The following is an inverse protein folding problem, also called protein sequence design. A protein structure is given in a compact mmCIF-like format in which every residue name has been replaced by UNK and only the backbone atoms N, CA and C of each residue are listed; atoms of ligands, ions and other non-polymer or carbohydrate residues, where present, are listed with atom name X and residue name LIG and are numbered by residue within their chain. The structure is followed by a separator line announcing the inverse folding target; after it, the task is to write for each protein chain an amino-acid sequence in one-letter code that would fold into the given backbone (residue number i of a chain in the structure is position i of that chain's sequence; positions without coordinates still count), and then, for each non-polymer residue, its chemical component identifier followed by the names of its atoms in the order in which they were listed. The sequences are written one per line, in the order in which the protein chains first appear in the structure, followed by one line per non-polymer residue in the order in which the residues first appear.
data_IF_808876084261
#
_entry.id   IF_808876084261
#
_cell.length_a   1.000
_cell.length_b   1.000
_cell.length_c   1.000
_cell.angle_alpha   90.00
_cell.angle_beta   90.00
_cell.angle_gamma   90.00
#
_symmetry.space_group_name_H-M   'P 1'
#
loop_
_entity.id
_entity.type
_entity.pdbx_description
1 polymer ?
2 non-polymer ?
3 non-polymer ?
4 water ?
#
# COMPACT_ATOMS: atom_id res chain seq x y z
N UNK A 17 14.07 19.31 2.42
CA UNK A 17 14.28 17.83 2.33
C UNK A 17 15.38 17.47 1.34
N UNK A 18 16.09 16.37 1.59
CA UNK A 18 17.12 15.89 0.70
C UNK A 18 16.45 15.05 -0.44
N UNK A 19 17.07 15.00 -1.60
CA UNK A 19 16.63 14.08 -2.65
C UNK A 19 16.52 12.63 -2.19
N UNK A 20 17.31 12.17 -1.19
CA UNK A 20 17.25 10.81 -0.74
C UNK A 20 16.29 10.58 0.41
N UNK A 21 15.49 11.55 0.78
CA UNK A 21 14.49 11.40 1.87
C UNK A 21 13.43 10.40 1.38
N UNK A 22 12.84 9.66 2.34
CA UNK A 22 11.64 8.86 2.11
C UNK A 22 10.60 9.33 3.11
N UNK A 23 9.52 9.95 2.58
CA UNK A 23 8.50 10.57 3.38
C UNK A 23 7.89 9.54 4.33
N UNK A 24 7.43 10.04 5.43
CA UNK A 24 6.78 9.23 6.46
C UNK A 24 5.66 8.36 5.88
N UNK A 25 5.72 7.09 6.22
CA UNK A 25 4.77 6.10 5.67
C UNK A 25 3.46 5.99 6.48
N UNK A 26 2.50 5.23 5.94
CA UNK A 26 1.32 4.81 6.66
C UNK A 26 1.66 3.95 7.86
N UNK A 27 0.84 4.04 8.90
CA UNK A 27 1.12 3.29 10.16
C UNK A 27 0.47 1.87 10.22
N UNK A 28 -0.48 1.61 9.33
CA UNK A 28 -1.13 0.29 9.19
C UNK A 28 -1.16 -0.14 7.70
N UNK A 29 -1.30 -1.41 7.47
CA UNK A 29 -1.74 -1.98 6.19
C UNK A 29 -3.23 -2.38 6.38
N UNK A 30 -4.08 -2.24 5.32
CA UNK A 30 -5.52 -2.48 5.41
C UNK A 30 -5.92 -3.37 4.27
N UNK A 31 -6.89 -4.28 4.51
CA UNK A 31 -7.48 -5.03 3.45
C UNK A 31 -8.96 -5.14 3.65
N UNK A 32 -9.67 -5.46 2.56
CA UNK A 32 -11.06 -5.96 2.63
C UNK A 32 -11.06 -7.47 2.78
N UNK A 33 -11.83 -8.00 3.72
CA UNK A 33 -12.05 -9.42 3.83
C UNK A 33 -12.87 -9.95 2.60
N UNK A 34 -13.15 -11.25 2.54
CA UNK A 34 -13.97 -11.83 1.49
C UNK A 34 -15.37 -11.15 1.50
N UNK A 35 -15.85 -10.80 2.71
CA UNK A 35 -17.17 -10.17 2.86
C UNK A 35 -17.07 -8.66 2.77
N UNK A 36 -15.88 -8.13 2.45
CA UNK A 36 -15.58 -6.72 2.35
C UNK A 36 -15.42 -5.89 3.68
N UNK A 37 -15.55 -6.54 4.84
CA UNK A 37 -15.17 -5.85 6.07
C UNK A 37 -13.73 -5.36 6.05
N UNK A 38 -13.50 -4.14 6.47
CA UNK A 38 -12.14 -3.63 6.61
C UNK A 38 -11.40 -4.24 7.79
N UNK A 39 -10.10 -4.51 7.60
CA UNK A 39 -9.27 -5.02 8.66
C UNK A 39 -7.89 -4.40 8.51
N UNK A 40 -7.36 -3.99 9.68
CA UNK A 40 -6.10 -3.25 9.74
C UNK A 40 -5.07 -4.02 10.52
N UNK A 41 -3.79 -3.80 10.16
CA UNK A 41 -2.59 -4.51 10.71
C UNK A 41 -1.51 -3.46 11.01
N UNK A 42 -1.04 -3.41 12.28
CA UNK A 42 0.01 -2.54 12.70
C UNK A 42 0.87 -3.21 13.72
N UNK A 43 1.91 -2.51 14.10
CA UNK A 43 2.87 -3.04 15.09
C UNK A 43 2.83 -2.21 16.35
N UNK A 44 2.74 -2.87 17.51
CA UNK A 44 2.57 -2.16 18.77
C UNK A 44 3.94 -2.04 19.47
N UNK A 45 3.90 -1.51 20.71
CA UNK A 45 5.10 -1.26 21.50
C UNK A 45 5.78 -2.50 21.98
N UNK A 46 5.15 -3.65 21.85
CA UNK A 46 5.77 -4.94 22.02
C UNK A 46 6.44 -5.54 20.79
N UNK A 47 6.54 -4.73 19.72
CA UNK A 47 7.09 -5.13 18.42
C UNK A 47 6.40 -6.34 17.75
N UNK A 48 5.16 -6.56 18.10
CA UNK A 48 4.26 -7.59 17.54
C UNK A 48 3.19 -6.98 16.68
N UNK A 49 2.72 -7.76 15.70
CA UNK A 49 1.63 -7.33 14.88
C UNK A 49 0.35 -7.57 15.62
N UNK A 50 -0.47 -6.51 15.63
CA UNK A 50 -1.83 -6.64 16.06
C UNK A 50 -2.83 -6.27 14.93
N UNK A 51 -4.05 -6.73 15.02
CA UNK A 51 -5.08 -6.44 14.03
C UNK A 51 -6.43 -6.19 14.65
N UNK A 52 -7.27 -5.47 13.91
CA UNK A 52 -8.59 -5.15 14.33
C UNK A 52 -9.42 -5.04 13.09
N UNK A 53 -10.70 -5.14 13.22
CA UNK A 53 -11.62 -5.23 12.06
C UNK A 53 -13.04 -4.75 12.38
N UNK A 54 -13.72 -4.32 11.33
CA UNK A 54 -15.14 -4.10 11.33
C UNK A 54 -15.81 -5.45 11.61
N UNK A 55 -16.80 -5.43 12.52
CA UNK A 55 -17.62 -6.63 12.73
C UNK A 55 -18.66 -6.87 11.67
N UNK A 56 -19.02 -5.85 10.92
CA UNK A 56 -20.03 -5.94 9.84
C UNK A 56 -19.70 -4.93 8.80
N UNK A 57 -19.94 -5.20 7.49
CA UNK A 57 -19.61 -4.17 6.52
C UNK A 57 -20.78 -3.12 6.43
N UNK A 58 -20.89 -2.31 7.48
CA UNK A 58 -22.00 -1.32 7.57
C UNK A 58 -21.41 0.00 7.96
N UNK A 59 -22.12 1.10 7.67
CA UNK A 59 -21.52 2.46 8.03
C UNK A 59 -21.39 2.76 9.52
N UNK A 60 -22.14 2.06 10.27
CA UNK A 60 -22.06 2.28 11.70
C UNK A 60 -21.44 1.06 12.42
N UNK A 61 -20.57 0.29 11.74
CA UNK A 61 -20.12 -0.93 12.35
C UNK A 61 -19.28 -0.64 13.56
N UNK A 62 -19.45 -1.47 14.59
CA UNK A 62 -18.45 -1.56 15.62
C UNK A 62 -17.20 -2.31 15.09
N UNK A 63 -16.13 -2.10 15.80
CA UNK A 63 -14.85 -2.75 15.53
C UNK A 63 -14.63 -3.78 16.62
N UNK A 64 -13.94 -4.87 16.29
CA UNK A 64 -13.84 -6.02 17.20
C UNK A 64 -13.00 -5.74 18.42
N UNK A 65 -12.01 -4.88 18.31
CA UNK A 65 -10.96 -4.66 19.30
C UNK A 65 -9.65 -5.33 18.87
N UNK A 66 -8.54 -4.85 19.44
CA UNK A 66 -7.23 -5.25 18.98
C UNK A 66 -6.90 -6.61 19.43
N UNK A 67 -6.40 -7.43 18.51
CA UNK A 67 -6.02 -8.80 18.76
C UNK A 67 -4.60 -8.98 18.39
N UNK A 68 -3.82 -9.68 19.21
CA UNK A 68 -2.40 -9.84 18.94
C UNK A 68 -2.04 -11.11 18.22
N UNK A 69 -1.12 -11.05 17.27
CA UNK A 69 -0.38 -12.19 16.79
C UNK A 69 0.91 -12.31 17.57
N UNK A 70 1.11 -13.46 18.24
CA UNK A 70 2.39 -13.59 18.93
C UNK A 70 3.55 -13.61 17.95
N UNK A 71 4.62 -12.97 18.34
CA UNK A 71 5.90 -13.03 17.60
C UNK A 71 6.41 -11.61 17.34
N UNK A 72 7.72 -11.40 17.55
CA UNK A 72 8.34 -10.12 17.35
C UNK A 72 8.66 -9.94 15.88
N UNK A 73 8.39 -8.76 15.34
CA UNK A 73 8.64 -8.54 13.93
C UNK A 73 9.53 -7.28 13.75
N UNK A 74 10.07 -7.08 12.54
CA UNK A 74 11.03 -6.06 12.24
C UNK A 74 10.80 -5.32 10.91
N UNK A 75 9.52 -5.31 10.48
CA UNK A 75 9.11 -4.43 9.37
C UNK A 75 7.68 -4.03 9.56
N UNK A 76 7.21 -3.12 8.70
CA UNK A 76 5.76 -2.93 8.59
C UNK A 76 5.17 -4.22 7.99
N UNK A 77 4.00 -4.64 8.44
CA UNK A 77 3.31 -5.76 7.83
C UNK A 77 2.61 -5.39 6.56
N UNK A 78 2.54 -6.35 5.63
CA UNK A 78 1.79 -6.15 4.37
C UNK A 78 0.73 -7.22 4.32
N UNK A 79 -0.50 -6.86 3.98
CA UNK A 79 -1.59 -7.85 3.91
C UNK A 79 -2.17 -7.86 2.52
N UNK A 80 -2.64 -9.04 2.10
CA UNK A 80 -3.39 -9.16 0.87
C UNK A 80 -4.42 -10.25 0.99
N UNK A 81 -5.56 -10.08 0.30
CA UNK A 81 -6.58 -11.13 0.26
C UNK A 81 -6.22 -12.16 -0.79
N UNK A 82 -6.13 -13.42 -0.44
CA UNK A 82 -5.96 -14.48 -1.44
C UNK A 82 -7.12 -14.52 -2.41
N UNK A 83 -6.92 -15.24 -3.53
CA UNK A 83 -8.01 -15.50 -4.47
C UNK A 83 -9.17 -16.43 -3.95
N UNK A 84 -8.96 -17.07 -2.80
CA UNK A 84 -10.01 -17.78 -2.11
C UNK A 84 -10.61 -16.97 -0.90
N UNK A 85 -10.33 -15.68 -0.87
CA UNK A 85 -10.87 -14.81 0.18
C UNK A 85 -10.13 -14.72 1.49
N UNK A 86 -9.11 -15.57 1.75
CA UNK A 86 -8.41 -15.56 3.01
C UNK A 86 -7.36 -14.49 3.06
N UNK A 87 -7.34 -13.69 4.11
CA UNK A 87 -6.28 -12.73 4.30
C UNK A 87 -4.95 -13.36 4.69
N UNK A 88 -3.86 -12.76 4.22
CA UNK A 88 -2.51 -13.31 4.49
C UNK A 88 -1.60 -12.14 4.70
N UNK A 89 -0.75 -12.22 5.73
CA UNK A 89 0.08 -11.11 6.14
C UNK A 89 1.53 -11.51 6.00
N UNK A 90 2.35 -10.57 5.52
CA UNK A 90 3.80 -10.77 5.32
C UNK A 90 4.58 -9.76 6.17
N UNK A 91 5.68 -10.21 6.80
CA UNK A 91 6.46 -9.32 7.67
C UNK A 91 7.89 -9.84 7.74
N UNK A 92 8.82 -8.95 8.04
CA UNK A 92 10.19 -9.39 8.32
C UNK A 92 10.25 -9.82 9.76
N UNK A 93 11.04 -10.88 10.00
CA UNK A 93 11.21 -11.41 11.36
C UNK A 93 12.47 -10.93 12.04
N UNK A 94 12.67 -11.41 13.29
CA UNK A 94 13.89 -11.06 14.01
C UNK A 94 15.14 -11.59 13.33
N UNK A 95 15.03 -12.59 12.46
CA UNK A 95 16.12 -13.19 11.75
C UNK A 95 16.30 -12.55 10.38
N UNK A 96 15.64 -11.42 10.14
CA UNK A 96 15.66 -10.73 8.82
C UNK A 96 15.15 -11.52 7.61
N UNK A 97 14.43 -12.60 7.87
CA UNK A 97 13.81 -13.38 6.83
C UNK A 97 12.35 -12.92 6.66
N UNK A 98 11.69 -13.45 5.65
CA UNK A 98 10.26 -13.22 5.45
C UNK A 98 9.46 -14.26 6.13
N UNK A 99 8.41 -13.80 6.80
CA UNK A 99 7.47 -14.66 7.47
C UNK A 99 6.01 -14.31 7.01
N UNK A 100 5.11 -15.28 7.17
CA UNK A 100 3.71 -15.00 6.79
C UNK A 100 2.74 -15.78 7.65
N UNK A 101 1.52 -15.25 7.80
CA UNK A 101 0.47 -15.95 8.49
C UNK A 101 -0.82 -15.73 7.72
N UNK A 102 -1.86 -16.47 8.01
CA UNK A 102 -3.09 -16.37 7.22
C UNK A 102 -4.26 -16.79 7.98
N UNK A 103 -5.42 -16.25 7.56
CA UNK A 103 -6.71 -16.86 7.96
C UNK A 103 -6.78 -18.27 7.40
N UNK A 104 -7.21 -19.22 8.24
CA UNK A 104 -7.37 -20.55 7.74
C UNK A 104 -8.74 -20.76 7.06
N UNK A 105 -9.65 -19.82 7.23
CA UNK A 105 -10.92 -19.80 6.52
C UNK A 105 -11.33 -18.36 6.34
N UNK A 106 -11.89 -18.06 5.17
CA UNK A 106 -12.24 -16.68 4.83
C UNK A 106 -13.20 -16.12 5.92
N UNK A 107 -13.04 -14.84 6.23
CA UNK A 107 -13.90 -14.16 7.21
C UNK A 107 -13.90 -14.74 8.60
N UNK A 108 -12.85 -15.45 8.98
CA UNK A 108 -12.81 -16.05 10.30
C UNK A 108 -11.57 -15.77 11.02
N UNK A 109 -11.71 -15.63 12.36
CA UNK A 109 -10.54 -15.33 13.18
C UNK A 109 -9.80 -16.55 13.66
N UNK A 110 -9.40 -17.42 12.74
CA UNK A 110 -8.61 -18.58 13.04
C UNK A 110 -7.41 -18.41 12.13
N UNK A 111 -6.29 -18.06 12.73
CA UNK A 111 -5.09 -17.73 11.96
C UNK A 111 -4.03 -18.77 12.15
N UNK A 112 -3.18 -18.94 11.16
CA UNK A 112 -1.99 -19.75 11.32
C UNK A 112 -0.98 -19.07 12.24
N UNK A 113 -0.03 -19.81 12.69
CA UNK A 113 1.13 -19.13 13.35
C UNK A 113 1.92 -18.42 12.18
N UNK A 114 2.90 -17.59 12.52
CA UNK A 114 3.90 -17.17 11.59
C UNK A 114 4.69 -18.33 11.04
N UNK A 115 4.85 -18.42 9.73
CA UNK A 115 5.56 -19.51 9.09
C UNK A 115 6.60 -18.96 8.19
N UNK A 116 7.68 -19.71 8.00
CA UNK A 116 8.87 -19.11 7.32
C UNK A 116 8.82 -19.20 5.83
N UNK A 117 9.28 -18.12 5.18
CA UNK A 117 9.57 -18.05 3.76
C UNK A 117 11.03 -17.82 3.49
N UNK A 118 11.79 -17.66 4.57
CA UNK A 118 13.25 -17.45 4.47
C UNK A 118 13.67 -16.23 3.72
N UNK A 119 14.88 -16.28 3.10
CA UNK A 119 15.45 -15.08 2.44
C UNK A 119 16.13 -14.15 3.46
N UNK A 120 16.63 -13.03 2.92
CA UNK A 120 17.31 -11.98 3.67
C UNK A 120 16.72 -10.72 3.16
N UNK A 121 15.98 -10.01 3.97
CA UNK A 121 15.32 -8.88 3.40
C UNK A 121 15.63 -7.55 4.08
N UNK A 122 15.66 -6.48 3.27
CA UNK A 122 16.10 -5.16 3.69
C UNK A 122 15.14 -4.04 3.30
N UNK A 123 13.83 -4.38 3.16
CA UNK A 123 12.80 -3.43 2.98
C UNK A 123 11.57 -4.01 3.62
N UNK A 124 10.51 -3.20 3.64
CA UNK A 124 9.21 -3.80 3.95
C UNK A 124 8.81 -4.70 2.79
N UNK A 125 8.05 -5.76 3.05
CA UNK A 125 7.55 -6.55 1.96
C UNK A 125 6.37 -5.88 1.26
N UNK A 126 6.27 -6.13 -0.05
CA UNK A 126 5.14 -5.66 -0.89
C UNK A 126 4.52 -6.92 -1.53
N UNK A 127 3.19 -7.07 -1.39
CA UNK A 127 2.49 -8.24 -1.93
C UNK A 127 1.48 -7.85 -2.99
N UNK A 128 1.37 -8.64 -4.04
CA UNK A 128 0.44 -8.40 -5.17
C UNK A 128 -0.23 -9.73 -5.48
N UNK A 129 -1.44 -9.70 -6.05
CA UNK A 129 -2.07 -10.93 -6.51
C UNK A 129 -1.90 -11.06 -8.01
N UNK A 130 -1.27 -12.10 -8.57
CA UNK A 130 -1.31 -12.26 -9.99
C UNK A 130 -2.75 -12.43 -10.53
N UNK A 131 -2.88 -12.30 -11.89
CA UNK A 131 -4.17 -12.47 -12.56
C UNK A 131 -4.63 -13.91 -12.68
N UNK A 132 -3.81 -14.85 -12.22
CA UNK A 132 -4.13 -16.26 -12.13
C UNK A 132 -4.24 -16.74 -10.69
N UNK A 133 -4.49 -15.79 -9.78
CA UNK A 133 -4.80 -16.13 -8.39
C UNK A 133 -3.67 -16.42 -7.44
N UNK A 134 -2.39 -16.33 -7.90
CA UNK A 134 -1.22 -16.59 -7.07
C UNK A 134 -0.66 -15.29 -6.47
N UNK A 135 -0.46 -15.29 -5.16
CA UNK A 135 0.21 -14.18 -4.46
C UNK A 135 1.67 -14.16 -4.85
N UNK A 136 2.21 -12.98 -4.87
CA UNK A 136 3.64 -12.78 -5.19
C UNK A 136 4.11 -11.65 -4.31
N UNK A 137 5.32 -11.80 -3.74
CA UNK A 137 5.91 -10.84 -2.78
C UNK A 137 7.24 -10.34 -3.31
N UNK A 138 7.40 -9.05 -3.21
CA UNK A 138 8.56 -8.30 -3.67
C UNK A 138 9.20 -7.60 -2.46
N UNK A 139 10.54 -7.72 -2.38
CA UNK A 139 11.34 -7.12 -1.33
C UNK A 139 12.64 -6.62 -1.91
N UNK A 140 13.29 -5.69 -1.20
CA UNK A 140 14.69 -5.43 -1.40
C UNK A 140 15.47 -6.54 -0.66
N UNK A 141 16.48 -7.04 -1.28
CA UNK A 141 17.29 -8.12 -0.66
C UNK A 141 18.62 -7.61 -0.11
N UNK A 142 19.43 -8.60 0.31
CA UNK A 142 20.72 -8.33 1.02
C UNK A 142 21.71 -7.57 0.14
N UNK A 143 21.58 -7.73 -1.18
CA UNK A 143 22.43 -7.08 -2.18
C UNK A 143 21.81 -5.79 -2.74
N UNK A 144 20.72 -5.30 -2.11
CA UNK A 144 19.94 -4.18 -2.55
C UNK A 144 19.19 -4.35 -3.86
N UNK A 145 19.21 -5.54 -4.46
CA UNK A 145 18.40 -5.87 -5.64
C UNK A 145 16.91 -6.14 -5.24
N UNK A 146 16.06 -6.07 -6.23
CA UNK A 146 14.67 -6.55 -6.07
C UNK A 146 14.64 -8.07 -6.13
N UNK A 147 14.07 -8.71 -5.10
CA UNK A 147 13.84 -10.15 -5.15
C UNK A 147 12.37 -10.44 -5.03
N UNK A 148 12.00 -11.65 -5.48
CA UNK A 148 10.60 -12.07 -5.43
C UNK A 148 10.44 -13.54 -5.19
N UNK A 149 9.27 -13.88 -4.64
CA UNK A 149 8.89 -15.26 -4.36
C UNK A 149 7.38 -15.30 -4.53
N UNK A 150 6.85 -16.43 -4.92
CA UNK A 150 5.39 -16.53 -5.26
C UNK A 150 4.77 -17.85 -4.90
N UNK A 151 3.44 -17.84 -4.71
CA UNK A 151 2.70 -19.10 -4.69
C UNK A 151 2.87 -19.76 -6.08
N UNK A 152 3.08 -21.08 -6.09
CA UNK A 152 3.18 -21.79 -7.34
C UNK A 152 1.83 -22.39 -7.72
N UNK A 153 0.86 -22.41 -6.80
CA UNK A 153 -0.56 -22.74 -7.09
C UNK A 153 -1.42 -21.72 -6.36
N UNK A 154 -2.45 -21.25 -7.02
CA UNK A 154 -3.29 -20.20 -6.45
C UNK A 154 -3.75 -20.58 -5.04
N UNK A 155 -3.62 -19.61 -4.15
CA UNK A 155 -4.20 -19.70 -2.78
C UNK A 155 -3.78 -20.96 -2.05
N UNK A 156 -2.54 -21.35 -2.25
CA UNK A 156 -2.00 -22.60 -1.66
C UNK A 156 -0.68 -22.21 -0.99
N UNK A 157 -0.34 -22.95 0.06
CA UNK A 157 1.00 -22.79 0.65
C UNK A 157 2.08 -23.56 -0.03
N UNK A 158 2.24 -23.44 -1.34
CA UNK A 158 3.31 -24.05 -2.07
C UNK A 158 3.99 -22.80 -2.68
N UNK A 159 5.18 -22.46 -2.23
CA UNK A 159 5.87 -21.26 -2.63
C UNK A 159 7.08 -21.64 -3.46
N UNK A 160 7.44 -20.77 -4.37
CA UNK A 160 8.66 -20.89 -5.21
C UNK A 160 9.92 -20.71 -4.36
N UNK A 161 11.04 -20.95 -5.02
CA UNK A 161 12.29 -20.43 -4.55
C UNK A 161 12.37 -18.91 -4.73
N UNK A 162 13.24 -18.29 -3.96
CA UNK A 162 13.57 -16.88 -4.14
C UNK A 162 14.27 -16.65 -5.49
N UNK A 163 13.97 -15.52 -6.14
CA UNK A 163 14.63 -15.20 -7.41
C UNK A 163 14.89 -13.71 -7.52
N UNK A 164 16.01 -13.32 -8.11
CA UNK A 164 16.38 -11.94 -8.18
C UNK A 164 15.95 -11.29 -9.48
N UNK A 165 15.48 -10.06 -9.37
CA UNK A 165 15.15 -9.19 -10.51
C UNK A 165 16.18 -8.04 -10.69
N UNK A 166 17.27 -8.15 -9.97
CA UNK A 166 18.33 -7.16 -10.09
C UNK A 166 17.96 -5.78 -9.66
N UNK A 167 18.70 -4.79 -10.15
CA UNK A 167 18.53 -3.43 -9.73
C UNK A 167 19.24 -3.02 -8.46
N UNK A 168 19.10 -1.76 -8.11
CA UNK A 168 19.60 -1.22 -6.86
C UNK A 168 18.56 -0.34 -6.32
N UNK A 169 17.89 -0.77 -5.26
CA UNK A 169 16.72 -0.03 -4.73
C UNK A 169 17.02 0.87 -3.55
N UNK A 170 16.38 2.03 -3.45
CA UNK A 170 16.43 2.98 -2.37
C UNK A 170 15.11 3.41 -1.80
N UNK A 171 14.05 2.66 -2.19
CA UNK A 171 12.71 2.79 -1.55
C UNK A 171 12.16 1.39 -1.38
N UNK A 172 11.02 1.29 -0.73
CA UNK A 172 10.26 0.07 -0.80
C UNK A 172 9.68 -0.08 -2.23
N UNK A 173 9.46 -1.34 -2.68
CA UNK A 173 8.78 -1.60 -4.00
C UNK A 173 7.28 -1.38 -3.85
N UNK A 174 6.66 -1.07 -4.98
CA UNK A 174 5.20 -0.99 -5.11
C UNK A 174 4.79 -1.70 -6.38
N UNK A 175 3.85 -2.64 -6.21
CA UNK A 175 3.45 -3.53 -7.32
C UNK A 175 2.01 -3.33 -7.67
N UNK A 176 1.71 -3.47 -8.95
CA UNK A 176 0.30 -3.36 -9.39
C UNK A 176 0.10 -4.17 -10.68
N UNK A 177 -1.11 -4.70 -10.83
CA UNK A 177 -1.44 -5.35 -12.09
C UNK A 177 -1.77 -4.30 -13.19
N UNK A 178 -1.19 -4.49 -14.38
CA UNK A 178 -1.76 -3.90 -15.55
C UNK A 178 -3.13 -4.49 -15.86
N UNK A 179 -3.87 -3.78 -16.69
CA UNK A 179 -5.23 -4.27 -17.05
C UNK A 179 -5.20 -5.60 -17.80
N UNK A 180 -4.09 -5.87 -18.46
CA UNK A 180 -3.89 -7.13 -19.21
C UNK A 180 -3.29 -8.25 -18.33
N UNK A 181 -3.21 -8.03 -17.00
CA UNK A 181 -2.77 -9.06 -16.12
C UNK A 181 -1.29 -9.20 -15.87
N UNK A 182 -0.47 -8.27 -16.39
CA UNK A 182 0.96 -8.26 -16.17
C UNK A 182 1.28 -7.45 -14.90
N UNK A 183 2.00 -8.07 -13.94
CA UNK A 183 2.49 -7.31 -12.76
C UNK A 183 3.57 -6.36 -13.16
N UNK A 184 3.52 -5.12 -12.66
CA UNK A 184 4.55 -4.14 -12.85
C UNK A 184 4.95 -3.59 -11.46
N UNK A 185 6.27 -3.41 -11.28
CA UNK A 185 6.86 -3.01 -10.02
C UNK A 185 7.62 -1.74 -10.18
N UNK A 186 7.38 -0.82 -9.25
CA UNK A 186 8.00 0.51 -9.20
C UNK A 186 8.86 0.63 -7.92
N UNK A 187 10.03 1.24 -8.08
CA UNK A 187 10.94 1.46 -6.95
C UNK A 187 11.95 2.55 -7.27
N UNK A 188 12.33 3.31 -6.27
CA UNK A 188 13.34 4.31 -6.44
C UNK A 188 14.72 3.66 -6.58
N UNK A 189 15.52 4.20 -7.48
CA UNK A 189 16.85 3.64 -7.72
C UNK A 189 17.98 4.44 -7.02
N UNK A 190 19.20 4.06 -7.37
CA UNK A 190 20.38 4.62 -6.71
C UNK A 190 20.60 6.07 -7.05
N UNK A 191 20.04 6.50 -8.19
CA UNK A 191 20.03 7.91 -8.60
C UNK A 191 18.86 8.73 -8.11
N UNK A 192 18.09 8.16 -7.15
CA UNK A 192 16.86 8.73 -6.62
C UNK A 192 15.72 8.92 -7.64
N UNK A 193 15.85 8.37 -8.82
CA UNK A 193 14.80 8.43 -9.84
C UNK A 193 13.81 7.23 -9.65
N UNK A 194 12.64 7.41 -10.18
CA UNK A 194 11.65 6.26 -10.26
C UNK A 194 12.03 5.31 -11.37
N UNK A 195 12.24 4.04 -11.02
CA UNK A 195 12.45 2.99 -11.97
C UNK A 195 11.26 1.99 -11.91
N UNK A 196 11.16 1.18 -12.98
CA UNK A 196 10.15 0.14 -13.03
C UNK A 196 10.56 -1.01 -13.89
N UNK A 197 9.87 -2.12 -13.67
CA UNK A 197 10.18 -3.43 -14.28
C UNK A 197 8.85 -4.18 -14.36
N UNK A 198 8.63 -5.05 -15.33
CA UNK A 198 7.30 -5.66 -15.47
C UNK A 198 7.34 -7.08 -16.05
N UNK A 199 6.32 -7.88 -15.72
CA UNK A 199 6.05 -9.08 -16.47
C UNK A 199 5.79 -8.74 -17.93
N UNK A 200 6.38 -9.48 -18.85
CA UNK A 200 6.11 -9.24 -20.27
C UNK A 200 5.03 -10.16 -20.81
N UNK A 201 4.61 -11.15 -20.04
CA UNK A 201 3.40 -11.91 -20.32
C UNK A 201 2.70 -12.11 -18.98
N UNK A 202 1.38 -12.04 -18.99
CA UNK A 202 0.59 -12.11 -17.76
C UNK A 202 0.91 -13.33 -16.91
N UNK A 203 1.16 -13.05 -15.61
CA UNK A 203 1.31 -14.08 -14.62
C UNK A 203 2.29 -15.21 -15.03
N UNK A 204 3.39 -14.77 -15.63
CA UNK A 204 4.43 -15.64 -16.14
C UNK A 204 5.77 -15.19 -15.64
N UNK A 205 6.75 -16.12 -15.53
CA UNK A 205 8.11 -15.67 -15.08
C UNK A 205 8.96 -15.18 -16.26
N UNK A 206 8.51 -14.12 -16.88
CA UNK A 206 9.17 -13.51 -18.06
C UNK A 206 9.07 -12.01 -17.77
N UNK A 207 10.20 -11.38 -17.42
CA UNK A 207 10.26 -10.01 -17.00
C UNK A 207 11.09 -9.13 -17.96
N UNK A 208 10.75 -7.88 -17.98
CA UNK A 208 11.51 -6.87 -18.73
C UNK A 208 12.86 -6.57 -18.02
N UNK A 209 13.66 -5.68 -18.65
CA UNK A 209 14.73 -5.05 -17.91
C UNK A 209 14.15 -3.87 -17.17
N UNK A 210 14.92 -3.38 -16.20
CA UNK A 210 14.65 -2.12 -15.49
C UNK A 210 14.70 -0.94 -16.39
N UNK A 211 13.72 -0.03 -16.34
CA UNK A 211 13.80 1.23 -17.11
C UNK A 211 13.48 2.36 -16.21
N UNK A 212 14.04 3.52 -16.53
CA UNK A 212 13.87 4.69 -15.70
C UNK A 212 12.75 5.53 -16.18
N UNK A 213 11.98 6.04 -15.23
CA UNK A 213 10.97 7.07 -15.49
C UNK A 213 11.47 8.45 -15.11
N UNK A 214 12.73 8.55 -14.79
CA UNK A 214 13.39 9.79 -14.55
C UNK A 214 12.82 10.50 -13.33
N UNK A 215 13.10 11.73 -13.17
CA UNK A 215 12.62 12.53 -12.05
C UNK A 215 13.44 12.15 -10.77
N UNK A 216 13.12 12.70 -9.67
CA UNK A 216 13.65 12.26 -8.43
C UNK A 216 12.41 12.15 -7.60
N UNK A 217 12.31 11.13 -6.73
CA UNK A 217 11.20 11.08 -5.81
C UNK A 217 11.71 10.96 -4.39
N UNK A 218 10.95 11.49 -3.49
CA UNK A 218 11.30 11.57 -2.07
C UNK A 218 10.25 10.88 -1.16
N UNK A 219 9.63 9.84 -1.71
CA UNK A 219 8.70 8.92 -0.98
C UNK A 219 8.76 7.64 -1.71
N UNK A 220 8.25 6.58 -1.10
CA UNK A 220 7.86 5.43 -1.86
C UNK A 220 6.86 5.82 -3.01
N UNK A 221 7.01 5.18 -4.17
CA UNK A 221 5.98 5.32 -5.22
C UNK A 221 4.67 4.62 -4.87
N UNK A 222 3.54 5.20 -5.31
CA UNK A 222 2.20 4.66 -5.09
C UNK A 222 1.54 4.56 -6.46
N UNK A 223 0.90 3.44 -6.72
CA UNK A 223 0.39 3.17 -8.07
C UNK A 223 -1.06 2.74 -8.02
N UNK A 224 -1.77 3.15 -9.05
CA UNK A 224 -3.20 2.83 -9.18
C UNK A 224 -3.54 2.70 -10.61
N UNK A 225 -4.63 1.98 -10.87
CA UNK A 225 -5.16 1.88 -12.25
C UNK A 225 -6.35 2.83 -12.46
N UNK A 226 -6.35 3.49 -13.61
CA UNK A 226 -7.47 4.32 -14.01
C UNK A 226 -8.51 3.38 -14.65
N UNK A 227 -9.74 3.88 -14.80
CA UNK A 227 -10.87 3.19 -15.58
C UNK A 227 -10.46 2.61 -16.90
N UNK A 228 -9.81 3.46 -17.67
CA UNK A 228 -9.35 3.03 -18.96
C UNK A 228 -8.12 2.08 -19.05
N UNK A 229 -7.72 1.51 -17.94
CA UNK A 229 -6.65 0.55 -17.87
C UNK A 229 -5.24 1.16 -17.83
N UNK A 230 -5.07 2.47 -17.71
CA UNK A 230 -3.71 3.06 -17.68
C UNK A 230 -3.26 3.12 -16.20
N UNK A 231 -2.04 2.63 -15.92
CA UNK A 231 -1.48 2.85 -14.63
C UNK A 231 -1.09 4.31 -14.47
N UNK A 232 -1.31 4.79 -13.25
CA UNK A 232 -0.84 6.09 -12.84
C UNK A 232 -0.03 6.00 -11.52
N UNK A 233 1.08 6.71 -11.47
CA UNK A 233 2.00 6.64 -10.37
C UNK A 233 2.06 8.01 -9.72
N UNK A 234 2.02 8.01 -8.40
CA UNK A 234 2.10 9.21 -7.58
C UNK A 234 3.30 9.08 -6.63
N UNK A 235 3.99 10.17 -6.35
CA UNK A 235 5.13 10.17 -5.39
C UNK A 235 5.36 11.60 -5.00
N UNK A 236 5.99 11.83 -3.88
CA UNK A 236 6.49 13.18 -3.56
C UNK A 236 7.76 13.45 -4.32
N UNK A 237 7.94 14.70 -4.77
CA UNK A 237 9.13 15.06 -5.54
C UNK A 237 10.22 15.75 -4.72
N UNK A 238 11.29 16.16 -5.40
CA UNK A 238 12.41 16.85 -4.79
C UNK A 238 11.99 18.14 -4.11
N UNK A 239 10.99 18.86 -4.60
CA UNK A 239 10.51 20.12 -4.02
C UNK A 239 9.42 19.92 -3.00
N UNK A 240 9.24 18.64 -2.59
CA UNK A 240 8.28 18.26 -1.54
C UNK A 240 6.81 18.34 -1.88
N UNK A 241 6.51 18.53 -3.19
CA UNK A 241 5.12 18.52 -3.68
C UNK A 241 4.78 17.16 -4.32
N UNK A 242 3.48 16.88 -4.39
CA UNK A 242 3.02 15.64 -5.11
C UNK A 242 3.29 15.74 -6.57
N UNK A 243 3.80 14.68 -7.15
CA UNK A 243 3.92 14.59 -8.61
C UNK A 243 3.37 13.24 -9.12
N UNK A 244 3.03 13.22 -10.42
CA UNK A 244 2.39 12.03 -10.97
C UNK A 244 2.64 11.90 -12.43
N UNK A 245 2.51 10.66 -12.91
CA UNK A 245 2.82 10.31 -14.27
C UNK A 245 1.91 9.15 -14.64
N UNK A 246 1.62 8.98 -15.95
CA UNK A 246 0.73 7.85 -16.36
C UNK A 246 1.12 7.20 -17.66
N UNK A 247 0.69 5.95 -17.80
CA UNK A 247 0.91 5.26 -19.09
C UNK A 247 0.04 5.95 -20.17
N UNK A 248 0.58 6.06 -21.36
CA UNK A 248 -0.19 6.79 -22.39
C UNK A 248 -1.18 5.80 -23.00
N UNK A 249 -0.87 4.50 -22.97
CA UNK A 249 -1.96 3.49 -23.13
C UNK A 249 -2.14 3.13 -24.58
N UNK A 250 -3.26 2.45 -24.85
CA UNK A 250 -3.51 1.74 -26.13
C UNK A 250 -2.29 0.79 -26.44
N UNK A 251 -1.66 0.90 -27.61
CA UNK A 251 -0.56 -0.02 -27.96
C UNK A 251 0.78 0.36 -27.28
N UNK A 252 0.85 1.57 -26.71
CA UNK A 252 2.14 2.23 -26.45
C UNK A 252 2.91 1.71 -25.19
N UNK A 253 4.23 1.76 -25.35
CA UNK A 253 5.16 1.45 -24.29
C UNK A 253 5.46 2.74 -23.46
N UNK A 254 4.92 3.91 -23.86
CA UNK A 254 5.33 5.15 -23.30
C UNK A 254 4.48 5.59 -22.13
N UNK A 255 5.08 6.56 -21.43
CA UNK A 255 4.42 7.27 -20.38
C UNK A 255 4.40 8.76 -20.71
N UNK A 256 3.53 9.45 -19.99
CA UNK A 256 3.39 10.90 -20.06
C UNK A 256 4.63 11.60 -19.53
N UNK A 257 4.61 12.93 -19.67
CA UNK A 257 5.49 13.73 -18.86
C UNK A 257 5.04 13.64 -17.39
N UNK A 258 5.97 13.95 -16.49
CA UNK A 258 5.59 14.17 -15.08
C UNK A 258 4.91 15.52 -14.89
N UNK A 259 3.96 15.58 -13.98
CA UNK A 259 3.40 16.85 -13.49
C UNK A 259 3.50 16.94 -12.00
N UNK A 260 3.83 18.09 -11.48
CA UNK A 260 3.68 18.39 -10.07
C UNK A 260 2.37 19.08 -9.82
N UNK A 261 1.85 18.92 -8.63
CA UNK A 261 0.74 19.65 -8.10
C UNK A 261 1.19 20.57 -7.00
N UNK A 262 0.78 21.87 -6.98
CA UNK A 262 1.18 22.68 -5.88
C UNK A 262 0.69 22.19 -4.53
N UNK A 263 1.46 22.53 -3.47
CA UNK A 263 1.13 22.18 -2.11
C UNK A 263 2.22 21.23 -1.53
N UNK A 264 2.91 21.71 -0.47
CA UNK A 264 3.95 20.92 0.15
C UNK A 264 3.31 19.85 1.01
N UNK A 265 3.76 18.62 0.75
CA UNK A 265 3.26 17.49 1.54
C UNK A 265 4.40 16.90 2.35
N UNK A 266 4.02 16.25 3.43
CA UNK A 266 4.95 15.83 4.48
C UNK A 266 4.83 14.32 4.88
N UNK A 267 4.23 13.54 3.97
CA UNK A 267 4.14 12.09 4.09
C UNK A 267 4.05 11.50 2.73
N UNK A 268 4.14 10.17 2.65
CA UNK A 268 3.75 9.48 1.47
C UNK A 268 2.31 9.83 1.11
N UNK A 269 2.02 9.86 -0.20
CA UNK A 269 0.63 9.93 -0.63
C UNK A 269 -0.08 8.58 -0.65
N UNK A 270 -1.41 8.62 -0.67
CA UNK A 270 -2.23 7.39 -0.80
C UNK A 270 -3.30 7.68 -1.83
N UNK A 271 -3.42 6.84 -2.83
CA UNK A 271 -4.33 7.13 -3.94
C UNK A 271 -5.52 6.13 -3.88
N UNK A 272 -6.69 6.60 -4.31
CA UNK A 272 -7.89 5.74 -4.35
C UNK A 272 -8.69 6.09 -5.59
N UNK A 273 -9.41 5.11 -6.16
CA UNK A 273 -10.33 5.38 -7.29
C UNK A 273 -11.71 5.36 -6.76
N UNK A 274 -12.42 6.49 -6.79
CA UNK A 274 -13.70 6.54 -6.19
C UNK A 274 -14.76 5.80 -7.04
N UNK A 275 -15.99 5.71 -6.50
CA UNK A 275 -17.23 5.15 -7.08
C UNK A 275 -17.55 5.57 -8.54
N UNK A 276 -17.19 6.80 -8.83
CA UNK A 276 -17.39 7.49 -10.09
C UNK A 276 -16.28 7.30 -11.07
N UNK A 277 -15.28 6.56 -10.71
CA UNK A 277 -14.19 6.28 -11.64
C UNK A 277 -13.10 7.35 -11.58
N UNK A 278 -13.20 8.30 -10.68
CA UNK A 278 -12.18 9.35 -10.65
C UNK A 278 -11.14 9.11 -9.53
N UNK A 279 -9.95 9.59 -9.76
CA UNK A 279 -8.82 9.45 -8.80
C UNK A 279 -8.88 10.50 -7.71
N UNK A 280 -8.51 10.10 -6.50
CA UNK A 280 -8.36 11.01 -5.32
C UNK A 280 -7.05 10.64 -4.63
N UNK A 281 -6.35 11.66 -4.15
CA UNK A 281 -5.12 11.42 -3.41
C UNK A 281 -5.18 12.11 -2.10
N UNK A 282 -4.64 11.42 -1.09
CA UNK A 282 -4.55 11.88 0.28
C UNK A 282 -3.11 11.92 0.72
N UNK A 283 -2.77 12.93 1.55
CA UNK A 283 -1.38 13.05 2.06
C UNK A 283 -1.39 13.96 3.24
N UNK A 284 -0.44 13.78 4.15
CA UNK A 284 -0.25 14.76 5.21
C UNK A 284 0.33 16.06 4.58
N UNK A 285 -0.28 17.17 4.90
CA UNK A 285 0.14 18.45 4.34
C UNK A 285 1.23 19.18 5.11
N UNK A 286 1.57 20.38 4.60
CA UNK A 286 2.60 21.18 5.21
C UNK A 286 2.30 21.58 6.64
N UNK A 287 1.02 21.74 6.99
CA UNK A 287 0.60 22.03 8.37
C UNK A 287 0.32 20.80 9.25
N UNK A 288 0.76 19.66 8.77
CA UNK A 288 0.57 18.38 9.43
C UNK A 288 -0.82 17.89 9.66
N UNK A 289 -1.76 18.37 8.86
CA UNK A 289 -3.13 17.89 8.81
C UNK A 289 -3.27 17.02 7.56
N UNK A 290 -4.32 16.21 7.55
CA UNK A 290 -4.71 15.49 6.33
C UNK A 290 -5.23 16.36 5.23
N UNK A 291 -4.59 16.27 4.08
CA UNK A 291 -5.08 16.93 2.85
C UNK A 291 -5.60 15.89 1.85
N UNK A 292 -6.58 16.37 1.08
CA UNK A 292 -7.19 15.61 -0.04
C UNK A 292 -7.32 16.42 -1.31
N UNK A 293 -7.07 15.77 -2.45
CA UNK A 293 -7.28 16.37 -3.76
C UNK A 293 -7.96 15.33 -4.64
N UNK A 294 -8.79 15.79 -5.58
CA UNK A 294 -9.51 14.87 -6.48
C UNK A 294 -9.50 15.38 -7.89
N UNK A 295 -9.63 14.48 -8.86
CA UNK A 295 -9.83 14.88 -10.24
C UNK A 295 -11.20 15.35 -10.40
N UNK A 296 -11.37 16.55 -10.98
CA UNK A 296 -12.66 17.22 -10.89
C UNK A 296 -13.54 16.80 -12.06
N UNK A 297 -12.92 16.22 -13.05
CA UNK A 297 -13.67 15.59 -14.07
C UNK A 297 -12.80 14.45 -14.55
N UNK A 298 -13.22 13.80 -15.62
CA UNK A 298 -12.50 12.67 -16.22
C UNK A 298 -11.09 12.99 -16.67
N UNK A 299 -10.13 12.19 -16.23
CA UNK A 299 -8.69 12.52 -16.45
C UNK A 299 -8.25 13.92 -15.86
N UNK A 300 -9.12 14.60 -15.13
CA UNK A 300 -9.20 16.08 -15.26
C UNK A 300 -8.09 16.85 -14.63
N UNK A 301 -8.32 18.16 -14.52
CA UNK A 301 -7.40 18.77 -13.65
C UNK A 301 -7.75 18.36 -12.20
N UNK A 302 -6.87 18.70 -11.29
CA UNK A 302 -7.03 18.35 -9.86
C UNK A 302 -7.48 19.53 -9.07
N UNK A 303 -8.32 19.26 -8.12
CA UNK A 303 -8.82 20.22 -7.18
C UNK A 303 -7.65 20.80 -6.33
N UNK A 304 -7.81 22.04 -5.88
CA UNK A 304 -6.99 22.47 -4.77
C UNK A 304 -7.09 21.50 -3.58
N UNK A 305 -6.01 21.36 -2.84
CA UNK A 305 -6.05 20.49 -1.65
C UNK A 305 -7.05 21.01 -0.68
N UNK A 306 -7.80 20.11 -0.04
CA UNK A 306 -8.73 20.41 1.02
C UNK A 306 -8.24 19.78 2.28
N UNK A 307 -8.39 20.39 3.45
CA UNK A 307 -7.80 19.91 4.70
C UNK A 307 -8.89 19.29 5.59
N UNK A 308 -8.57 18.26 6.38
CA UNK A 308 -9.38 17.88 7.49
C UNK A 308 -8.76 18.41 8.78
N UNK A 309 -9.61 18.74 9.77
CA UNK A 309 -9.14 19.16 11.08
C UNK A 309 -8.34 18.06 11.75
N UNK A 310 -7.24 18.46 12.37
CA UNK A 310 -6.50 17.58 13.29
C UNK A 310 -5.09 17.23 12.80
N UNK A 311 -4.11 17.43 13.70
CA UNK A 311 -2.72 17.12 13.42
C UNK A 311 -2.56 15.60 13.42
N UNK A 312 -1.85 15.09 12.42
CA UNK A 312 -1.67 13.64 12.27
C UNK A 312 -0.20 13.31 12.22
N UNK A 313 0.14 12.06 12.59
CA UNK A 313 1.53 11.65 12.87
C UNK A 313 2.02 10.53 11.98
N UNK A 314 1.28 10.29 10.89
CA UNK A 314 1.69 9.34 9.85
C UNK A 314 1.10 9.78 8.53
N UNK A 315 1.54 9.11 7.48
CA UNK A 315 0.80 9.25 6.22
C UNK A 315 -0.62 8.60 6.46
N UNK A 316 -1.62 9.00 5.64
CA UNK A 316 -2.90 8.28 5.61
C UNK A 316 -2.76 6.90 4.95
N UNK A 317 -3.58 5.96 5.44
CA UNK A 317 -3.84 4.72 4.73
C UNK A 317 -5.30 4.75 4.33
N UNK A 318 -5.60 4.52 3.05
CA UNK A 318 -6.93 4.74 2.54
C UNK A 318 -7.54 3.41 2.04
N UNK A 319 -8.82 3.23 2.33
CA UNK A 319 -9.55 2.06 1.93
C UNK A 319 -10.94 2.39 1.47
N UNK A 320 -11.61 1.45 0.82
CA UNK A 320 -13.04 1.61 0.49
C UNK A 320 -13.86 0.48 1.13
N UNK A 321 -14.98 0.90 1.70
CA UNK A 321 -15.92 -0.01 2.34
C UNK A 321 -16.74 -0.79 1.27
N UNK A 322 -17.58 -1.73 1.72
CA UNK A 322 -18.38 -2.54 0.84
C UNK A 322 -19.31 -1.71 -0.05
N UNK A 323 -19.68 -0.52 0.42
CA UNK A 323 -20.59 0.34 -0.31
C UNK A 323 -19.86 1.50 -1.01
N UNK A 324 -18.54 1.39 -1.09
CA UNK A 324 -17.70 2.37 -1.84
C UNK A 324 -17.32 3.60 -0.97
N UNK A 325 -17.81 3.75 0.28
CA UNK A 325 -17.37 4.89 1.09
C UNK A 325 -15.90 4.78 1.37
N UNK A 326 -15.21 5.91 1.16
CA UNK A 326 -13.81 6.04 1.48
C UNK A 326 -13.61 6.23 2.99
N UNK A 327 -12.59 5.53 3.49
CA UNK A 327 -12.18 5.54 4.90
C UNK A 327 -10.68 5.66 5.02
N UNK A 328 -10.23 6.49 5.95
CA UNK A 328 -8.83 6.89 6.08
C UNK A 328 -8.40 6.66 7.56
N UNK A 329 -7.28 5.97 7.70
CA UNK A 329 -6.63 5.66 8.96
C UNK A 329 -5.32 6.40 9.10
N UNK A 330 -5.04 6.89 10.31
CA UNK A 330 -3.75 7.61 10.63
C UNK A 330 -3.34 7.36 12.03
N UNK A 331 -2.06 7.63 12.30
CA UNK A 331 -1.50 7.67 13.66
C UNK A 331 -1.84 9.03 14.27
N UNK A 332 -2.41 9.05 15.48
CA UNK A 332 -2.59 10.31 16.20
C UNK A 332 -1.41 10.73 17.05
N UNK A 333 -1.56 11.91 17.65
CA UNK A 333 -0.59 12.41 18.54
C UNK A 333 -0.53 11.63 19.85
N UNK A 334 -1.59 10.89 20.19
CA UNK A 334 -1.56 9.93 21.30
C UNK A 334 -0.89 8.58 20.99
N UNK A 335 -0.37 8.44 19.74
CA UNK A 335 0.16 7.23 19.20
C UNK A 335 -0.85 6.09 19.04
N UNK A 336 -2.13 6.40 18.97
CA UNK A 336 -3.11 5.41 18.64
C UNK A 336 -3.64 5.63 17.23
N UNK A 337 -4.41 4.63 16.78
CA UNK A 337 -5.00 4.70 15.46
C UNK A 337 -6.29 5.45 15.48
N UNK A 338 -6.45 6.37 14.53
CA UNK A 338 -7.68 7.08 14.33
C UNK A 338 -8.20 6.87 12.92
N UNK A 339 -9.47 7.07 12.72
CA UNK A 339 -10.05 7.02 11.38
C UNK A 339 -11.18 7.99 11.16
N UNK A 340 -11.41 8.30 9.91
CA UNK A 340 -12.57 9.05 9.45
C UNK A 340 -13.06 8.52 8.15
N UNK A 341 -14.27 8.88 7.75
CA UNK A 341 -14.87 8.26 6.57
C UNK A 341 -15.98 9.11 5.98
N UNK A 342 -16.33 8.82 4.72
CA UNK A 342 -17.52 9.33 4.06
C UNK A 342 -18.75 8.74 4.67
N UNK A 343 -19.75 9.60 5.03
CA UNK A 343 -20.98 9.08 5.66
C UNK A 343 -21.94 8.44 4.66
N UNK A 344 -21.84 8.78 3.37
CA UNK A 344 -22.65 8.11 2.36
C UNK A 344 -21.82 7.83 1.13
N UNK A 345 -22.37 7.00 0.22
CA UNK A 345 -21.64 6.63 -1.03
C UNK A 345 -21.35 7.74 -2.16
N UNK A 346 -22.06 8.86 -2.13
CA UNK A 346 -21.83 9.93 -3.14
C UNK A 346 -20.42 10.46 -3.11
N UNK A 347 -19.87 10.86 -4.28
CA UNK A 347 -18.54 11.57 -4.25
C UNK A 347 -18.65 12.97 -3.61
N UNK A 348 -19.89 13.47 -3.45
CA UNK A 348 -20.12 14.68 -2.64
C UNK A 348 -20.45 14.40 -1.16
N UNK A 349 -20.30 13.15 -0.67
CA UNK A 349 -20.59 12.90 0.74
C UNK A 349 -19.86 13.86 1.74
N UNK A 350 -20.53 14.13 2.85
CA UNK A 350 -19.86 14.72 4.00
C UNK A 350 -18.89 13.66 4.62
N UNK A 351 -18.00 14.17 5.45
CA UNK A 351 -17.03 13.29 6.18
C UNK A 351 -17.20 13.40 7.64
N UNK A 352 -16.86 12.36 8.38
CA UNK A 352 -16.82 12.41 9.84
C UNK A 352 -15.48 13.11 10.24
N UNK A 353 -15.36 13.42 11.55
CA UNK A 353 -14.12 13.84 12.15
C UNK A 353 -13.42 12.68 12.76
N UNK A 354 -12.11 12.80 12.95
CA UNK A 354 -11.33 11.67 13.48
C UNK A 354 -11.95 10.99 14.70
N UNK A 355 -12.01 9.64 14.72
CA UNK A 355 -12.44 8.87 15.88
C UNK A 355 -11.39 7.81 16.21
N UNK A 356 -11.22 7.57 17.50
CA UNK A 356 -10.24 6.69 17.98
C UNK A 356 -10.62 5.22 17.85
N UNK A 357 -9.67 4.40 17.38
CA UNK A 357 -9.70 2.91 17.50
C UNK A 357 -8.78 2.46 18.60
N UNK A 358 -9.29 2.57 19.84
CA UNK A 358 -8.45 2.51 20.98
C UNK A 358 -8.12 1.13 21.49
N UNK A 359 -7.10 1.03 22.35
CA UNK A 359 -6.75 -0.25 22.99
C UNK A 359 -5.32 -0.64 22.97
N UNK A 360 -4.60 -0.08 22.00
CA UNK A 360 -3.17 -0.23 21.89
C UNK A 360 -2.62 1.09 21.32
N UNK A 361 -1.30 1.25 21.39
CA UNK A 361 -0.57 2.26 20.63
C UNK A 361 0.30 1.57 19.61
N UNK A 362 0.65 2.32 18.56
CA UNK A 362 1.41 1.79 17.44
C UNK A 362 2.76 2.47 17.33
N UNK A 363 3.70 1.73 16.73
CA UNK A 363 4.99 2.22 16.35
C UNK A 363 5.15 2.09 14.85
N UNK A 364 6.01 2.91 14.30
CA UNK A 364 6.37 2.79 12.90
C UNK A 364 7.51 1.78 12.76
N UNK A 365 7.18 0.54 12.37
CA UNK A 365 8.14 -0.52 12.20
C UNK A 365 8.80 -0.56 10.84
N UNK A 366 8.51 0.36 9.97
CA UNK A 366 9.15 0.36 8.71
C UNK A 366 10.65 0.16 8.74
N UNK A 367 11.14 -0.66 7.80
CA UNK A 367 12.57 -0.90 7.67
C UNK A 367 13.27 0.46 7.29
N UNK A 368 14.28 0.78 8.07
CA UNK A 368 15.10 1.94 7.82
C UNK A 368 16.03 1.56 6.67
N UNK A 369 15.71 2.08 5.49
CA UNK A 369 16.36 1.56 4.30
C UNK A 369 17.86 1.96 4.25
N UNK A 370 18.18 3.14 4.76
CA UNK A 370 19.62 3.56 4.89
C UNK A 370 20.36 2.72 5.94
#
# INVERSE_FOLDING_TARGET
MPNPDNTEAHVAGEVEIENSAIALSGIVSVANNADNRLEVFGVSTDSAVWHNWQTAPLPNSSWAGWNKFNGVVTSKPAVHRNSDGRLEVFVRGTDNALWHNWQTAADTNTWSSWQPLYGGITSNPEVCLNSDGRLEVFVRGSDNALWHIWQTAAHTNSWSNWKSLGGTLTSNPAAHLNADGRIEVFARGADNALWHIWQTAAHTDQWSNWQSLKSVITSDPVVINNCDGRLEVFARGADSTLRHISQIGSDSVSWSNWQCLDGVITSAPAAVKNISGQLEVFARGADNTLWRTWQTSHNGPWSNWSSFTGIIASAPTVAKNSDGRIEVFVLGLDKALWHLWQTTSSTTSSWTTWALIGGITLIDASVILEHHHHHHWRSGC
#
